data_IF_642397221151
#
_entry.id   IF_642397221151
#
_cell.length_a   1.000
_cell.length_b   1.000
_cell.length_c   1.000
_cell.angle_alpha   90.00
_cell.angle_beta   90.00
_cell.angle_gamma   90.00
#
_symmetry.space_group_name_H-M   'P 1'
#
loop_
_entity.id
_entity.type
_entity.pdbx_description
1 polymer ?
#
# COMPACT_ATOMS: atom_id res chain seq x y z
N UNK A 1 -5.13 -26.68 -2.67
CA UNK A 1 -3.46 -26.82 -3.15
C UNK A 1 -3.44 -27.34 -1.35
N UNK A 2 -1.79 -28.19 -1.57
CA UNK A 2 -1.08 -28.88 -0.55
C UNK A 2 0.11 -28.14 -0.34
N UNK A 3 -0.06 -27.58 1.23
CA UNK A 3 1.11 -26.30 2.01
C UNK A 3 1.63 -27.50 1.99
N UNK A 4 3.00 -27.68 2.13
CA UNK A 4 5.05 -28.25 2.30
C UNK A 4 5.34 -27.54 2.87
N UNK A 5 6.15 -27.73 4.40
CA UNK A 5 7.51 -26.87 4.82
C UNK A 5 8.37 -26.74 3.88
N UNK A 6 8.71 -25.72 3.35
CA UNK A 6 9.52 -25.09 2.57
C UNK A 6 10.84 -24.59 3.44
N UNK A 7 12.09 -24.52 2.31
CA UNK A 7 13.13 -23.74 3.17
C UNK A 7 13.59 -22.66 2.15
N UNK A 8 14.31 -21.47 2.62
CA UNK A 8 14.87 -20.07 1.77
C UNK A 8 16.01 -19.55 2.91
N UNK A 9 16.51 -19.51 2.25
CA UNK A 9 17.59 -18.03 2.74
C UNK A 9 16.40 -16.73 2.76
N UNK A 10 16.82 -15.97 3.61
CA UNK A 10 16.27 -14.39 3.53
C UNK A 10 17.49 -13.85 2.50
N UNK A 11 17.03 -13.14 2.22
CA UNK A 11 17.53 -11.93 0.91
C UNK A 11 18.76 -11.55 1.54
N UNK A 12 18.63 -11.01 2.72
CA UNK A 12 19.12 -10.05 3.76
C UNK A 12 20.56 -10.32 4.52
N UNK A 13 20.21 -11.62 5.40
CA UNK A 13 21.11 -11.97 6.03
C UNK A 13 21.49 -13.70 5.89
N UNK A 14 20.80 -13.65 4.73
CA UNK A 14 21.15 -15.13 4.59
C UNK A 14 20.72 -16.59 5.43
N UNK A 15 19.74 -16.45 6.33
CA UNK A 15 19.73 -17.37 6.94
C UNK A 15 19.01 -18.11 6.79
N UNK A 16 18.99 -19.50 6.47
CA UNK A 16 17.79 -20.38 6.30
C UNK A 16 16.61 -20.71 6.84
N UNK A 17 15.56 -20.06 6.16
CA UNK A 17 14.34 -19.91 7.51
C UNK A 17 13.16 -20.75 6.53
N UNK A 18 12.45 -21.24 7.66
CA UNK A 18 11.81 -22.78 7.56
C UNK A 18 10.19 -21.88 7.62
N UNK A 19 9.15 -22.14 6.78
CA UNK A 19 7.75 -21.47 6.51
C UNK A 19 6.90 -22.53 5.51
N UNK A 20 5.78 -23.03 5.77
CA UNK A 20 5.02 -23.62 4.89
C UNK A 20 4.06 -22.49 3.96
N UNK A 21 4.21 -23.12 3.04
CA UNK A 21 4.11 -22.58 1.33
C UNK A 21 3.46 -23.23 0.28
N UNK A 22 2.83 -23.21 -0.47
CA UNK A 22 2.72 -24.05 -1.35
C UNK A 22 3.15 -24.89 -2.51
N UNK A 23 3.37 -25.90 -2.45
CA UNK A 23 4.45 -26.92 -3.36
C UNK A 23 5.20 -26.69 -4.21
N UNK A 24 4.24 -25.15 -5.23
CA UNK A 24 4.29 -24.61 -6.59
C UNK A 24 5.49 -23.32 -6.93
N UNK A 25 5.71 -22.94 -5.16
CA UNK A 25 6.39 -21.68 -5.21
C UNK A 25 7.83 -21.84 -6.08
N UNK A 26 8.10 -20.59 -7.02
CA UNK A 26 9.28 -20.37 -7.49
C UNK A 26 10.35 -19.94 -6.37
N UNK A 27 11.62 -20.19 -6.58
CA UNK A 27 12.61 -19.71 -5.77
C UNK A 27 12.56 -18.30 -5.39
N UNK A 28 12.18 -16.84 -6.43
CA UNK A 28 12.05 -15.98 -5.91
C UNK A 28 11.10 -15.65 -4.82
N UNK A 29 9.58 -16.45 -4.85
CA UNK A 29 8.81 -16.43 -3.88
C UNK A 29 9.22 -17.12 -2.86
N UNK A 30 10.15 -18.53 -2.57
CA UNK A 30 10.17 -18.87 -1.38
C UNK A 30 11.09 -17.55 -0.78
N UNK A 31 12.33 -17.15 -1.41
CA UNK A 31 13.17 -16.25 -1.19
C UNK A 31 12.44 -15.09 -0.47
N UNK A 32 10.94 -14.13 -0.76
CA UNK A 32 10.65 -13.43 -0.36
C UNK A 32 9.31 -14.12 0.92
N UNK A 33 9.01 -15.01 0.53
CA UNK A 33 8.42 -15.61 1.45
C UNK A 33 9.27 -15.86 3.17
N UNK A 34 10.61 -16.11 2.78
CA UNK A 34 11.48 -16.23 3.90
C UNK A 34 12.01 -14.76 4.53
N UNK A 35 11.78 -13.79 3.95
CA UNK A 35 12.36 -13.20 4.09
C UNK A 35 11.22 -12.11 4.75
N UNK A 36 9.96 -12.50 4.39
CA UNK A 36 8.74 -11.66 5.04
C UNK A 36 8.78 -12.34 6.55
N UNK A 37 9.08 -13.63 6.66
CA UNK A 37 9.30 -14.44 8.13
C UNK A 37 10.19 -14.33 8.71
N UNK A 38 11.37 -13.37 8.16
CA UNK A 38 12.76 -13.39 9.30
C UNK A 38 12.81 -12.43 10.06
N UNK A 39 13.45 -12.54 11.29
CA UNK A 39 13.71 -11.65 12.29
C UNK A 39 15.17 -10.46 12.30
N UNK A 40 15.72 -10.72 11.38
CA UNK A 40 16.76 -9.82 11.11
C UNK A 40 16.47 -8.36 10.97
N UNK A 41 17.21 -7.96 11.40
CA UNK A 41 17.04 -6.06 11.23
C UNK A 41 16.73 -5.71 9.97
N UNK A 42 16.82 -6.04 8.27
CA UNK A 42 17.16 -5.67 7.51
C UNK A 42 16.04 -5.74 6.96
N UNK A 43 15.44 -6.98 7.35
CA UNK A 43 14.10 -7.71 6.69
C UNK A 43 13.32 -7.59 7.43
N UNK A 44 13.62 -6.98 8.82
CA UNK A 44 11.93 -6.40 9.76
C UNK A 44 11.78 -4.60 9.21
N UNK A 45 12.39 -3.89 8.87
CA UNK A 45 12.91 -2.82 8.23
C UNK A 45 11.87 -2.79 6.52
N UNK A 46 12.01 -4.36 5.81
CA UNK A 46 11.37 -4.51 4.68
C UNK A 46 10.25 -4.78 5.00
N UNK A 47 10.39 -5.66 5.41
CA UNK A 47 8.67 -6.03 5.73
C UNK A 47 7.29 -4.50 6.02
N UNK A 48 8.24 -3.85 7.19
CA UNK A 48 7.11 -2.68 7.76
C UNK A 48 7.21 -1.54 6.24
N UNK A 49 8.38 -1.43 5.59
CA UNK A 49 8.49 -0.60 4.23
C UNK A 49 7.04 -1.40 3.34
N UNK A 50 7.11 -2.55 3.11
CA UNK A 50 5.87 -3.21 2.28
C UNK A 50 4.50 -3.13 2.94
N UNK A 51 4.55 -3.47 3.99
CA UNK A 51 3.17 -3.38 5.11
C UNK A 51 2.40 -2.13 4.88
N UNK A 52 3.56 -1.18 4.91
CA UNK A 52 2.72 0.54 4.71
C UNK A 52 2.61 0.61 3.83
N UNK A 53 3.59 0.73 2.38
CA UNK A 53 2.81 0.37 0.94
C UNK A 53 1.28 0.00 0.88
N UNK A 54 1.54 -1.60 1.25
CA UNK A 54 0.05 -2.61 1.31
C UNK A 54 -1.43 -1.64 1.88
N UNK A 55 -0.46 -1.10 3.28
CA UNK A 55 -2.01 -0.26 3.79
C UNK A 55 -2.27 0.77 3.40
N UNK A 56 -1.16 1.86 2.32
CA UNK A 56 -1.59 2.58 1.62
C UNK A 56 -2.70 2.49 0.56
N UNK A 57 -2.49 1.25 -0.12
CA UNK A 57 -3.22 1.40 -1.40
C UNK A 57 -4.16 0.79 -0.62
N UNK A 58 -4.75 -0.69 0.66
CA UNK A 58 -5.70 -0.82 1.19
C UNK A 58 -6.92 0.38 1.21
N UNK A 59 -6.10 1.46 2.06
CA UNK A 59 -6.78 3.08 2.64
C UNK A 59 -7.01 3.83 1.12
N UNK A 60 -6.32 3.41 0.14
CA UNK A 60 -7.33 4.08 -1.45
C UNK A 60 -8.22 3.45 -2.21
N UNK A 61 -8.17 2.06 -1.47
CA UNK A 61 -9.50 1.63 -1.93
C UNK A 61 -10.59 1.86 -0.86
N UNK A 62 -10.11 1.54 0.30
CA UNK A 62 -11.43 2.03 1.46
C UNK A 62 -11.86 3.62 1.23
N UNK A 63 -11.40 4.21 1.08
CA UNK A 63 -12.08 6.20 1.07
C UNK A 63 -12.20 5.97 -0.78
N UNK A 64 -11.93 5.42 -1.92
CA UNK A 64 -11.88 5.71 -3.14
C UNK A 64 -12.42 4.57 -3.88
N UNK A 65 -11.97 3.42 -3.44
CA UNK A 65 -12.08 2.31 -4.31
C UNK A 65 -13.50 1.18 -3.86
N UNK A 66 -13.53 0.06 -4.25
CA UNK A 66 -14.39 -0.86 -4.25
C UNK A 66 -14.64 -1.07 -2.71
N UNK A 67 -13.82 -1.17 -1.73
CA UNK A 67 -14.02 -0.93 -0.37
C UNK A 67 -14.72 0.05 0.38
N UNK A 68 -14.90 1.24 -0.71
CA UNK A 68 -15.16 2.44 -0.61
C UNK A 68 -17.39 1.99 0.21
N UNK A 69 -18.00 2.75 0.38
CA UNK A 69 -19.53 3.18 0.85
C UNK A 69 -19.43 3.36 -0.64
N UNK A 70 -21.05 2.81 -0.89
CA UNK A 70 -21.15 2.94 -2.40
C UNK A 70 -21.39 4.78 -2.70
N UNK A 71 -21.76 5.33 -2.07
CA UNK A 71 -21.72 6.93 -2.21
C UNK A 71 -20.42 7.89 -2.10
N UNK A 72 -19.15 7.06 -1.85
CA UNK A 72 -18.13 7.53 -1.95
C UNK A 72 -16.89 6.72 -3.15
N UNK A 73 -17.90 5.88 -3.88
CA UNK A 73 -16.82 4.93 -4.76
C UNK A 73 -16.58 6.47 -5.92
N UNK A 74 -14.73 6.29 -6.56
CA UNK A 74 -15.44 7.29 -7.42
C UNK A 74 -14.56 6.13 -8.47
N UNK A 75 -14.48 6.71 -9.95
CA UNK A 75 -14.04 5.82 -11.06
C UNK A 75 -13.15 5.06 -10.91
N UNK A 76 -12.41 4.21 -11.33
CA UNK A 76 -11.67 2.99 -11.11
C UNK A 76 -10.59 3.78 -11.86
N UNK A 77 -10.81 4.54 -13.57
CA UNK A 77 -9.51 5.29 -13.33
C UNK A 77 -8.96 6.20 -12.63
N UNK A 78 -9.86 6.48 -11.86
CA UNK A 78 -9.29 7.78 -10.71
C UNK A 78 -8.50 7.23 -9.65
N UNK A 79 -8.87 6.05 -9.40
CA UNK A 79 -8.27 5.40 -8.31
C UNK A 79 -6.77 4.05 -8.62
N UNK A 80 -7.05 4.49 -9.85
CA UNK A 80 -5.66 4.02 -10.75
C UNK A 80 -4.71 4.96 -10.74
N UNK A 81 -5.16 6.26 -10.70
CA UNK A 81 -4.04 7.48 -10.31
C UNK A 81 -3.47 7.37 -8.97
N UNK A 82 -4.53 7.24 -7.74
CA UNK A 82 -4.34 7.43 -6.60
C UNK A 82 -3.11 6.15 -6.43
N UNK A 83 -3.30 4.50 -6.94
CA UNK A 83 -3.09 3.50 -6.52
C UNK A 83 -1.45 4.08 -6.76
N UNK A 84 -1.25 4.51 -8.39
CA UNK A 84 0.09 5.19 -8.65
C UNK A 84 0.87 6.37 -8.16
N UNK A 85 0.04 7.01 -7.37
CA UNK A 85 0.55 8.06 -6.85
C UNK A 85 1.28 7.57 -5.02
N UNK A 86 0.80 6.32 -4.80
CA UNK A 86 1.16 6.01 -3.64
C UNK A 86 2.27 5.03 -3.81
N UNK A 87 2.54 4.40 -5.21
CA UNK A 87 3.98 4.16 -6.07
C UNK A 87 4.98 4.81 -5.65
N UNK A 88 4.76 6.17 -6.56
CA UNK A 88 5.65 7.30 -6.59
C UNK A 88 6.23 7.58 -5.34
N UNK A 89 5.43 8.13 -4.37
CA UNK A 89 5.00 8.71 -2.91
C UNK A 89 6.15 7.75 -2.37
N UNK A 90 6.02 6.32 -2.22
CA UNK A 90 6.46 5.08 -2.14
C UNK A 90 8.38 5.30 -2.53
N UNK A 91 8.57 5.24 -3.65
CA UNK A 91 9.85 5.36 -4.02
C UNK A 91 10.57 6.62 -4.10
N UNK A 92 9.92 7.18 -3.37
CA UNK A 92 10.58 8.77 -3.11
C UNK A 92 10.53 9.56 -3.99
N UNK A 93 9.59 9.27 -5.36
CA UNK A 93 9.42 10.35 -6.62
C UNK A 93 8.43 11.55 -6.34
N UNK A 94 7.61 11.20 -5.56
CA UNK A 94 7.21 12.58 -4.97
C UNK A 94 6.66 12.28 -2.92
N UNK A 95 6.73 13.78 -3.31
CA UNK A 95 6.11 14.20 -1.24
C UNK A 95 4.70 14.14 -1.37
N UNK A 96 4.07 14.94 -1.85
CA UNK A 96 2.71 14.93 -2.05
C UNK A 96 2.07 14.76 -2.91
N UNK A 97 0.60 14.11 -3.20
CA UNK A 97 -0.09 14.34 -4.16
C UNK A 97 -1.84 14.96 -4.23
N UNK A 98 -2.40 15.49 -4.70
CA UNK A 98 -3.34 16.28 -4.44
C UNK A 98 -4.34 16.20 -5.36
N UNK A 99 -5.53 15.81 -5.59
CA UNK A 99 -6.33 15.66 -6.58
C UNK A 99 -7.54 16.49 -6.25
N UNK A 100 -8.04 17.04 -7.16
CA UNK A 100 -9.65 17.86 -7.01
C UNK A 100 -10.39 17.24 -7.75
N UNK A 101 -11.66 16.16 -7.16
CA UNK A 101 -12.49 15.43 -8.03
C UNK A 101 -13.93 16.64 -8.09
N UNK A 102 -14.64 16.30 -9.01
CA UNK A 102 -15.98 16.36 -9.32
C UNK A 102 -17.08 16.43 -8.17
N UNK A 103 -17.78 17.17 -7.31
CA UNK A 103 -18.82 16.82 -6.47
C UNK A 103 -17.92 17.57 -4.89
N UNK A 104 -16.97 18.40 -4.86
CA UNK A 104 -16.46 19.16 -3.61
C UNK A 104 -15.20 18.16 -2.95
N UNK A 105 -15.14 16.83 -3.57
CA UNK A 105 -14.26 15.72 -3.15
C UNK A 105 -12.47 16.13 -3.56
N UNK A 106 -11.95 16.38 -2.57
CA UNK A 106 -10.07 16.08 -2.65
C UNK A 106 -9.52 14.98 -2.05
N UNK A 107 -8.97 14.61 -2.86
CA UNK A 107 -8.49 13.35 -2.32
C UNK A 107 -6.47 14.21 -2.18
N UNK A 108 -6.14 13.32 -0.93
CA UNK A 108 -4.75 13.84 -0.79
C UNK A 108 -3.63 12.74 -0.41
N UNK A 109 -3.00 12.26 -0.99
CA UNK A 109 -1.41 11.25 -0.67
C UNK A 109 -0.65 12.26 -0.12
N UNK A 110 0.14 11.50 0.65
CA UNK A 110 1.62 12.02 1.34
C UNK A 110 2.02 11.33 1.99
N UNK A 111 3.30 11.91 2.32
CA UNK A 111 4.82 11.15 3.01
C UNK A 111 4.90 11.60 4.56
N UNK A 112 4.76 11.54 5.43
CA UNK A 112 5.33 11.93 6.95
C UNK A 112 6.81 11.64 7.11
N UNK A 113 7.35 12.80 7.86
CA UNK A 113 8.76 12.25 8.30
C UNK A 113 8.83 10.94 8.72
N UNK A 114 8.12 10.18 9.39
CA UNK A 114 8.43 8.94 9.45
C UNK A 114 8.31 7.44 8.85
N UNK A 115 7.67 8.40 7.06
CA UNK A 115 8.08 7.15 6.65
C UNK A 115 6.44 6.85 5.65
N UNK A 116 5.78 7.64 7.02
CA UNK A 116 4.20 6.54 6.46
C UNK A 116 3.24 7.33 5.69
N UNK A 117 2.46 6.73 5.08
CA UNK A 117 2.07 7.34 3.79
C UNK A 117 0.42 7.57 4.07
N UNK A 118 -0.20 8.90 4.50
CA UNK A 118 -1.32 9.14 4.64
C UNK A 118 -1.84 9.12 3.63
N UNK A 119 -3.39 8.93 3.46
CA UNK A 119 -4.12 8.75 2.36
C UNK A 119 -5.84 9.63 3.24
N UNK A 120 -6.23 10.88 2.51
CA UNK A 120 -7.04 11.25 2.72
C UNK A 120 -8.50 11.95 1.85
N UNK A 121 -8.86 11.88 2.41
CA UNK A 121 -10.44 12.23 1.84
C UNK A 121 -10.96 13.43 2.39
N UNK A 122 -11.34 14.78 1.85
CA UNK A 122 -11.73 16.15 1.94
C UNK A 122 -13.26 15.94 1.39
N UNK A 123 -14.29 16.20 1.82
CA UNK A 123 -15.75 16.25 1.52
C UNK A 123 -16.20 17.86 1.36
N UNK A 124 -16.16 18.74 0.96
CA UNK A 124 -16.45 19.97 1.33
C UNK A 124 -17.83 20.69 0.37
N UNK A 125 -19.33 21.32 1.31
CA UNK A 125 -20.64 21.86 1.18
C UNK A 125 -19.93 23.00 1.27
N UNK A 126 -19.66 23.94 -0.14
CA UNK A 126 -20.11 24.94 -0.16
C UNK A 126 -21.23 25.49 -0.33
N UNK A 127 -21.71 26.52 0.78
CA UNK A 127 -22.42 27.82 1.16
C UNK A 127 -22.05 28.82 0.49
N UNK A 128 -22.87 29.24 -0.25
CA UNK A 128 -22.82 30.67 -0.71
C UNK A 128 -24.16 31.46 -0.13
N UNK A 129 -23.89 32.52 0.52
CA UNK A 129 -25.28 34.08 0.66
C UNK A 129 -24.81 34.85 -0.33
N UNK A 130 -25.56 35.21 -1.35
CA UNK A 130 -25.38 36.38 -2.04
C UNK A 130 -26.63 37.16 -1.74
N UNK A 131 -25.94 38.98 -1.31
CA UNK A 131 -26.88 39.88 -1.22
C UNK A 131 -28.25 39.81 -2.59
#
# INVERSE_FOLDING_TARGET
MKKIMQTAPCRFCGQMVQFEGDSDLTDPQKQETATMTCTCPEAVEYQKEKQRKEKALKNVSVLFGEDAAPEKRIGEGIVSILRAAVEEIYSGGLAKVTLNLRGGVKASISQNSKGEINVERTETKKQKLTE
#
